data_IF_117252634254
#
_entry.id   IF_117252634254
#
_cell.length_a   1.000
_cell.length_b   1.000
_cell.length_c   1.000
_cell.angle_alpha   90.00
_cell.angle_beta   90.00
_cell.angle_gamma   90.00
#
_symmetry.space_group_name_H-M   'P 1'
#
loop_
_entity.id
_entity.type
_entity.pdbx_description
1 polymer ?
#
# COMPACT_ATOMS: atom_id res chain seq x y z
N UNK A 1 -15.67 -18.60 10.84
CA UNK A 1 -15.49 -17.32 10.31
C UNK A 1 -13.99 -16.63 10.61
N UNK A 2 -13.06 -16.34 9.27
CA UNK A 2 -11.50 -15.61 9.82
C UNK A 2 -12.02 -14.59 10.82
N UNK A 3 -11.59 -13.92 12.07
CA UNK A 3 -11.70 -12.97 12.88
C UNK A 3 -11.16 -11.61 12.05
N UNK A 4 -11.67 -10.41 12.45
CA UNK A 4 -11.38 -9.43 11.95
C UNK A 4 -9.60 -8.99 12.16
N UNK A 5 -8.89 -8.35 11.77
CA UNK A 5 -7.47 -8.34 12.11
C UNK A 5 -6.81 -7.02 13.32
N UNK A 6 -8.28 -6.33 13.78
CA UNK A 6 -8.28 -5.20 14.16
C UNK A 6 -8.75 -5.25 15.59
N UNK A 7 -7.77 -5.47 16.76
CA UNK A 7 -8.02 -5.23 18.58
C UNK A 7 -9.25 -4.97 18.34
N UNK A 8 -9.93 -5.35 19.58
CA UNK A 8 -10.90 -5.10 20.15
C UNK A 8 -12.17 -4.32 18.91
N UNK A 9 -12.26 -5.02 17.87
CA UNK A 9 -13.16 -4.60 17.02
C UNK A 9 -14.62 -5.68 17.15
N UNK A 10 -15.73 -5.33 17.37
CA UNK A 10 -17.02 -5.75 17.78
C UNK A 10 -18.12 -5.94 16.39
N UNK A 11 -17.69 -5.63 15.38
CA UNK A 11 -18.74 -5.49 14.09
C UNK A 11 -18.30 -7.10 13.61
N UNK A 12 -19.35 -7.78 13.40
CA UNK A 12 -19.51 -8.78 13.08
C UNK A 12 -18.65 -8.92 11.12
N UNK A 13 -18.25 -9.89 10.82
CA UNK A 13 -17.49 -10.00 9.87
C UNK A 13 -18.48 -10.37 8.76
N UNK A 14 -18.75 -9.95 7.71
CA UNK A 14 -19.58 -9.46 6.79
C UNK A 14 -18.71 -10.07 4.94
N UNK A 15 -17.65 -10.34 5.18
CA UNK A 15 -16.90 -10.14 4.19
C UNK A 15 -15.57 -10.89 4.50
N UNK A 16 -15.13 -12.14 3.29
CA UNK A 16 -13.59 -13.11 3.83
C UNK A 16 -12.57 -12.63 2.80
N UNK A 17 -11.69 -11.92 3.20
CA UNK A 17 -10.23 -11.53 2.06
C UNK A 17 -9.35 -12.38 2.71
N UNK A 18 -8.99 -13.08 1.02
CA UNK A 18 -7.67 -13.91 0.66
C UNK A 18 -6.74 -13.27 0.40
N UNK A 19 -5.57 -13.33 1.33
CA UNK A 19 -4.35 -13.10 0.73
C UNK A 19 -3.62 -13.56 0.05
N UNK A 20 -2.30 -13.48 -0.76
CA UNK A 20 -1.39 -13.97 -1.37
C UNK A 20 -1.02 -15.42 -1.04
N UNK A 21 -0.68 -15.42 0.47
CA UNK A 21 -0.32 -16.45 0.98
C UNK A 21 -1.11 -17.15 1.42
N UNK A 22 -2.40 -16.92 1.11
CA UNK A 22 -3.64 -18.24 1.35
C UNK A 22 -4.34 -18.01 2.21
N UNK A 23 -3.97 -17.15 3.32
CA UNK A 23 -4.43 -16.38 4.68
C UNK A 23 -5.78 -15.75 4.03
N UNK A 24 -6.48 -16.48 5.36
CA UNK A 24 -7.91 -15.93 5.30
C UNK A 24 -8.17 -14.91 6.17
N UNK A 25 -8.93 -13.37 6.26
CA UNK A 25 -8.44 -12.21 6.98
C UNK A 25 -10.15 -12.28 6.63
N UNK A 26 -10.84 -11.37 8.34
CA UNK A 26 -12.00 -10.99 8.32
C UNK A 26 -12.07 -9.54 8.12
N UNK A 27 -13.47 -9.34 7.16
CA UNK A 27 -13.44 -7.35 7.44
C UNK A 27 -14.94 -7.42 7.52
N UNK A 28 -14.98 -5.72 7.14
CA UNK A 28 -16.60 -5.21 7.09
C UNK A 28 -16.90 -4.45 5.62
N UNK A 29 -17.81 -4.59 5.07
CA UNK A 29 -18.12 -4.26 3.44
C UNK A 29 -18.27 -2.63 3.64
N UNK A 30 -18.86 -2.51 5.04
CA UNK A 30 -19.17 -1.08 5.22
C UNK A 30 -18.00 -0.16 5.33
N UNK A 31 -17.20 -0.81 6.22
CA UNK A 31 -15.46 -0.23 6.76
C UNK A 31 -15.11 -0.56 5.07
N UNK A 32 -14.76 -1.12 4.50
CA UNK A 32 -13.95 -0.85 3.08
C UNK A 32 -14.63 0.01 2.08
N UNK A 33 -15.93 0.10 2.22
CA UNK A 33 -16.80 1.04 1.63
C UNK A 33 -16.39 2.78 2.21
N UNK A 34 -16.70 2.76 3.47
CA UNK A 34 -15.97 4.20 3.90
C UNK A 34 -14.26 4.23 3.92
N UNK A 35 -13.45 3.55 4.24
CA UNK A 35 -12.24 3.96 4.24
C UNK A 35 -11.47 3.80 2.79
N UNK A 36 -12.07 3.40 1.80
CA UNK A 36 -11.55 2.80 0.93
C UNK A 36 -12.36 3.51 -0.53
N UNK A 37 -11.54 3.70 -1.76
CA UNK A 37 -12.63 4.12 -2.79
C UNK A 37 -12.29 2.88 -3.76
N UNK A 38 -11.59 2.41 -3.90
CA UNK A 38 -11.21 1.19 -4.10
C UNK A 38 -11.92 -0.19 -4.27
N UNK A 39 -12.79 -0.41 -3.19
CA UNK A 39 -13.78 -1.94 -3.28
C UNK A 39 -15.32 -0.98 -3.59
N UNK A 40 -15.99 -2.42 -4.06
CA UNK A 40 -17.20 -2.13 -4.35
C UNK A 40 -17.98 -1.22 -3.32
N UNK A 41 -19.11 -0.55 -3.50
CA UNK A 41 -20.17 -0.08 -2.84
C UNK A 41 -21.14 -1.75 -1.79
N UNK A 42 -20.50 -1.27 -0.72
CA UNK A 42 -21.46 -2.56 0.18
C UNK A 42 -22.98 -3.08 -0.49
N UNK A 43 -23.80 -2.42 -0.50
CA UNK A 43 -24.83 -2.92 -1.71
C UNK A 43 -25.05 -3.58 -2.51
N UNK A 44 -24.04 -3.14 -3.51
CA UNK A 44 -23.84 -3.77 -4.67
C UNK A 44 -23.35 -4.80 -5.15
N UNK A 45 -22.47 -5.63 -3.96
CA UNK A 45 -22.06 -7.05 -3.62
C UNK A 45 -22.89 -7.86 -2.97
N UNK A 46 -23.37 -8.89 -4.05
CA UNK A 46 -23.86 -10.12 -3.49
C UNK A 46 -23.02 -10.70 -2.13
N UNK A 47 -24.22 -11.35 -1.18
CA UNK A 47 -23.34 -12.06 -0.43
C UNK A 47 -22.83 -12.91 -1.05
N UNK A 48 -20.95 -12.80 -1.01
CA UNK A 48 -20.83 -14.21 -1.54
C UNK A 48 -20.43 -15.44 -0.44
N UNK A 49 -19.98 -16.37 -0.19
CA UNK A 49 -19.06 -17.47 0.40
C UNK A 49 -18.06 -17.63 0.28
N UNK A 50 -17.53 -17.07 -1.40
CA UNK A 50 -16.59 -17.35 -1.49
C UNK A 50 -15.50 -16.05 -1.32
N UNK A 51 -14.24 -16.51 -0.12
CA UNK A 51 -12.96 -15.32 -0.25
C UNK A 51 -13.13 -14.40 -1.32
N UNK A 52 -12.54 -13.09 -1.37
CA UNK A 52 -12.29 -11.97 -2.40
C UNK A 52 -10.91 -12.01 -2.24
N UNK A 53 -10.07 -12.77 -2.94
CA UNK A 53 -8.83 -13.12 -3.42
C UNK A 53 -7.92 -11.68 -3.95
N UNK A 54 -6.79 -11.58 -2.98
CA UNK A 54 -5.89 -10.07 -2.86
C UNK A 54 -4.43 -10.46 -3.48
N UNK A 55 -3.81 -9.13 -4.03
CA UNK A 55 -2.23 -9.81 -4.00
C UNK A 55 -1.60 -9.63 -3.57
N UNK A 56 -1.81 -9.02 -2.15
CA UNK A 56 -1.42 -8.65 -1.19
C UNK A 56 -0.86 -9.81 0.06
N UNK A 57 0.07 -9.16 0.74
CA UNK A 57 0.63 -10.61 1.18
C UNK A 57 -0.17 -10.69 2.53
N UNK A 58 -0.67 -11.29 3.61
CA UNK A 58 -1.38 -11.44 4.84
C UNK A 58 -0.99 -9.90 6.01
N UNK A 59 0.21 -9.79 5.78
CA UNK A 59 0.57 -8.51 7.04
C UNK A 59 0.20 -7.49 6.28
N UNK A 60 0.46 -7.03 4.97
CA UNK A 60 -0.11 -6.06 4.05
C UNK A 60 -1.44 -6.03 4.49
N UNK A 61 -2.61 -7.10 4.24
CA UNK A 61 -4.04 -6.62 4.29
C UNK A 61 -4.13 -6.27 5.52
N UNK A 62 -3.82 -7.24 6.73
CA UNK A 62 -3.77 -6.56 8.28
C UNK A 62 -3.73 -5.19 8.45
N UNK A 63 -2.45 -4.63 7.92
CA UNK A 63 -2.02 -2.75 8.26
C UNK A 63 -3.29 -2.18 7.67
N UNK A 64 -3.63 -2.81 6.23
CA UNK A 64 -4.67 -1.50 5.44
C UNK A 64 -6.01 -2.16 6.43
N UNK A 65 -6.44 -2.69 6.87
CA UNK A 65 -7.70 -3.03 7.99
C UNK A 65 -7.63 -2.43 9.08
N UNK A 66 -6.51 -2.08 9.30
CA UNK A 66 -6.14 -1.25 10.68
C UNK A 66 -6.68 0.49 10.64
N UNK A 67 -6.12 0.76 9.30
CA UNK A 67 -6.36 2.05 8.22
C UNK A 67 -8.23 2.06 8.18
N UNK A 68 -8.95 0.99 7.99
CA UNK A 68 -10.16 0.83 7.72
C UNK A 68 -11.13 0.74 8.71
N UNK A 69 -10.16 1.34 9.85
CA UNK A 69 -11.34 1.53 11.25
C UNK A 69 -11.45 2.85 12.08
N UNK A 70 -12.14 3.00 12.27
CA UNK A 70 -12.66 4.56 13.48
C UNK A 70 -11.40 4.17 14.72
N UNK A 71 -10.38 4.17 14.66
CA UNK A 71 -9.69 4.24 15.87
C UNK A 71 -8.13 5.15 15.90
N UNK A 72 -7.60 5.03 16.55
CA UNK A 72 -6.10 5.54 16.41
C UNK A 72 -5.75 5.22 15.64
N UNK A 73 -4.98 5.78 14.65
CA UNK A 73 -4.17 5.63 13.45
C UNK A 73 -2.83 4.77 14.06
N UNK A 74 -2.77 3.73 13.52
CA UNK A 74 -1.44 2.68 13.59
C UNK A 74 0.00 3.65 12.81
N UNK A 75 0.83 3.78 13.89
CA UNK A 75 2.29 4.57 13.23
C UNK A 75 2.72 3.41 12.46
N UNK A 76 3.11 4.03 11.19
CA UNK A 76 4.13 3.02 10.01
C UNK A 76 5.77 3.39 10.38
N UNK A 77 5.93 4.08 11.57
CA UNK A 77 7.21 4.91 11.11
C UNK A 77 8.49 3.36 11.81
N UNK A 78 8.18 2.84 12.59
CA UNK A 78 8.90 2.11 13.19
C UNK A 78 8.73 0.12 12.25
N UNK A 79 7.56 0.48 11.50
CA UNK A 79 7.68 -0.73 10.21
C UNK A 79 8.79 -0.64 9.46
N UNK A 80 8.83 -1.74 8.93
CA UNK A 80 10.24 -2.19 8.18
C UNK A 80 9.77 -1.65 6.31
N UNK A 81 10.87 -0.87 6.02
CA UNK A 81 10.64 -0.29 4.63
C UNK A 81 10.22 -1.00 4.00
N UNK A 82 9.96 -2.34 3.56
CA UNK A 82 9.83 -3.10 2.63
C UNK A 82 7.98 -3.20 3.25
N UNK A 83 7.53 -3.04 4.68
CA UNK A 83 6.26 -3.45 5.05
C UNK A 83 5.84 -1.97 4.55
N UNK A 84 6.48 -0.95 4.81
CA UNK A 84 6.09 0.26 4.51
C UNK A 84 5.85 0.68 3.23
N UNK A 85 6.48 0.00 1.78
CA UNK A 85 7.16 -0.05 0.55
C UNK A 85 5.50 -0.82 0.24
N UNK A 86 5.26 -1.71 0.62
CA UNK A 86 4.12 -3.07 0.69
C UNK A 86 2.94 -2.42 0.55
N UNK A 87 2.78 -1.47 1.88
CA UNK A 87 1.32 -0.86 2.57
C UNK A 87 1.23 0.05 1.17
N UNK A 88 2.25 0.66 1.20
CA UNK A 88 1.80 2.36 0.37
C UNK A 88 1.17 1.65 -0.97
N UNK A 89 2.23 0.99 -1.25
CA UNK A 89 1.43 0.75 -3.17
C UNK A 89 -0.12 -0.04 -2.75
N UNK A 90 -0.16 -1.11 -1.63
CA UNK A 90 -1.90 -1.44 -1.36
C UNK A 90 -2.90 -0.09 -1.29
N UNK A 91 -1.94 0.46 -0.57
CA UNK A 91 -3.07 1.90 -0.08
C UNK A 91 -3.20 2.68 -1.37
N UNK A 92 -2.21 2.89 -1.98
CA UNK A 92 -2.33 3.36 -3.56
C UNK A 92 -3.48 2.98 -4.17
N UNK A 93 -3.64 1.42 -4.04
CA UNK A 93 -4.06 0.38 -5.23
C UNK A 93 -5.92 0.29 -5.01
N UNK A 94 -5.86 0.84 -3.76
CA UNK A 94 -7.30 0.80 -2.95
C UNK A 94 -7.78 1.97 -2.28
N UNK A 95 -6.78 3.03 -2.70
CA UNK A 95 -7.37 4.64 -2.60
C UNK A 95 -7.76 4.80 -1.22
N UNK A 96 -6.79 4.11 0.09
CA UNK A 96 -7.16 4.52 1.52
C UNK A 96 -6.05 5.57 1.88
N UNK A 97 -6.68 6.87 1.57
CA UNK A 97 -5.98 8.28 1.41
C UNK A 97 -5.14 8.18 3.41
N UNK A 98 -5.97 7.86 4.35
CA UNK A 98 -5.00 8.25 5.09
C UNK A 98 -3.98 7.13 5.75
N UNK A 99 -4.09 5.75 4.94
CA UNK A 99 -2.85 5.12 4.88
C UNK A 99 -1.30 5.74 3.77
N UNK A 100 -1.76 6.27 2.27
CA UNK A 100 -1.01 6.89 1.63
C UNK A 100 -0.49 8.19 2.18
N UNK A 101 -0.94 8.78 2.89
CA UNK A 101 -0.58 9.64 3.55
C UNK A 101 0.44 9.59 4.47
N UNK A 102 -0.04 8.58 5.55
CA UNK A 102 0.90 7.81 6.34
C UNK A 102 2.39 7.11 6.00
N UNK A 103 2.19 6.36 4.66
CA UNK A 103 3.18 6.32 4.08
C UNK A 103 4.39 6.31 3.62
N UNK A 104 3.46 7.64 2.90
CA UNK A 104 4.49 8.51 1.68
C UNK A 104 5.43 9.70 3.31
N UNK A 105 5.03 10.04 4.29
CA UNK A 105 5.36 10.40 5.18
C UNK A 105 6.71 9.36 6.27
N UNK A 106 6.49 8.63 6.27
CA UNK A 106 7.13 7.38 6.50
C UNK A 106 8.28 6.98 5.66
N UNK A 107 8.13 6.95 4.38
CA UNK A 107 9.29 6.76 3.24
C UNK A 107 10.34 7.97 3.51
N UNK A 108 9.92 9.57 3.18
CA UNK A 108 10.64 10.36 3.72
C UNK A 108 11.50 10.45 4.56
N UNK A 109 11.03 9.78 5.72
CA UNK A 109 12.32 9.87 6.60
C UNK A 109 13.00 8.13 6.49
N UNK A 110 13.26 7.75 5.67
CA UNK A 110 13.79 6.42 5.61
C UNK A 110 14.70 6.65 4.17
N UNK A 111 16.12 5.75 4.14
CA UNK A 111 17.20 6.29 3.88
C UNK A 111 17.43 4.95 2.61
N UNK A 112 16.33 4.93 1.93
CA UNK A 112 16.40 4.00 0.81
C UNK A 112 15.91 4.81 -0.14
N UNK A 113 16.83 5.40 -0.97
CA UNK A 113 16.48 7.01 -1.92
C UNK A 113 15.58 5.84 -3.55
N UNK A 114 16.50 5.01 -3.60
CA UNK A 114 15.97 4.41 -5.26
C UNK A 114 14.35 3.66 -4.69
N UNK A 115 14.05 2.85 -3.55
CA UNK A 115 12.78 2.40 -3.69
C UNK A 115 11.54 3.46 -3.58
N UNK A 116 12.02 4.48 -2.74
CA UNK A 116 11.40 5.83 -2.71
C UNK A 116 10.84 6.62 -3.97
N UNK A 117 11.74 6.61 -4.54
CA UNK A 117 11.89 6.83 -5.92
C UNK A 117 11.15 6.57 -7.06
N UNK A 118 11.47 5.03 -6.97
CA UNK A 118 10.50 4.11 -7.88
C UNK A 118 8.78 4.03 -7.26
N UNK A 119 8.54 4.53 -5.96
CA UNK A 119 7.48 4.60 -5.41
C UNK A 119 7.00 6.30 -6.17
N UNK A 120 7.56 6.83 -6.22
CA UNK A 120 7.33 8.29 -6.06
C UNK A 120 6.73 8.82 -7.64
N UNK A 121 7.41 7.51 -8.52
CA UNK A 121 7.38 8.20 -9.63
C UNK A 121 6.23 7.05 -10.55
N UNK A 122 5.86 5.61 -9.72
CA UNK A 122 5.02 4.87 -10.18
C UNK A 122 3.38 5.43 -9.51
N UNK A 123 3.55 5.85 -8.71
CA UNK A 123 2.65 6.81 -8.31
C UNK A 123 1.75 8.04 -7.95
N UNK A 124 2.81 8.86 -9.32
CA UNK A 124 2.95 10.33 -9.37
C UNK A 124 2.78 11.13 -8.19
N UNK A 125 4.04 11.16 -7.81
CA UNK A 125 4.13 11.83 -6.52
C UNK A 125 5.49 12.83 -6.44
N UNK A 126 5.37 13.90 -7.45
CA UNK A 126 6.44 14.75 -8.09
C UNK A 126 7.49 15.03 -7.07
N UNK A 127 6.92 15.48 -5.26
CA UNK A 127 7.38 16.12 -4.68
C UNK A 127 8.97 15.36 -3.89
N UNK A 128 8.11 13.91 -3.57
CA UNK A 128 8.78 12.62 -2.70
C UNK A 128 9.55 12.33 -4.38
N UNK A 129 9.61 12.01 -5.59
CA UNK A 129 10.27 11.57 -6.12
C UNK A 129 11.71 12.75 -6.61
N UNK A 130 11.36 14.29 -6.50
CA UNK A 130 12.67 15.04 -6.09
C UNK A 130 13.48 15.07 -4.73
N UNK A 131 12.80 14.76 -3.87
CA UNK A 131 13.74 14.51 -3.26
C UNK A 131 14.36 13.51 -3.31
N UNK A 132 14.09 12.66 -3.26
CA UNK A 132 14.61 10.93 -3.68
C UNK A 132 15.52 11.19 -4.88
N UNK A 133 15.11 11.51 -5.76
CA UNK A 133 16.32 11.53 -7.03
C UNK A 133 17.81 12.20 -6.84
N UNK A 134 18.21 12.60 -5.94
CA UNK A 134 19.65 13.01 -6.35
C UNK A 134 20.34 12.20 -5.26
N UNK A 135 19.56 11.30 -4.70
CA UNK A 135 20.50 10.12 -3.60
C UNK A 135 20.52 8.89 -4.51
N UNK A 136 19.75 9.29 -5.46
CA UNK A 136 19.37 7.89 -6.64
C UNK A 136 20.78 7.72 -7.96
N UNK A 137 21.74 9.04 -7.98
CA UNK A 137 22.76 8.97 -8.89
C UNK A 137 24.06 7.96 -8.47
N UNK A 138 24.37 7.47 -7.33
CA UNK A 138 25.10 6.93 -7.60
C UNK A 138 24.85 5.04 -7.69
N UNK A 139 23.48 4.83 -8.05
CA UNK A 139 22.96 3.69 -8.40
C UNK A 139 23.42 2.59 -9.74
N UNK A 140 24.13 1.47 -10.19
CA UNK A 140 23.75 1.29 -11.42
C UNK A 140 22.85 0.61 -12.00
N UNK A 141 22.99 0.78 -13.41
CA UNK A 141 21.59 -0.08 -13.62
C UNK A 141 21.24 -1.34 -13.33
N UNK A 142 21.97 -2.40 -12.89
CA UNK A 142 21.99 -3.72 -12.73
C UNK A 142 21.17 -3.06 -11.42
N UNK A 143 21.82 -2.64 -10.56
CA UNK A 143 21.16 -2.08 -9.08
C UNK A 143 19.55 -1.84 -9.25
N UNK A 144 18.99 -0.45 -9.78
CA UNK A 144 18.15 -0.31 -10.66
C UNK A 144 17.14 -1.91 -11.46
N UNK A 145 17.43 -2.08 -11.99
CA UNK A 145 16.77 -3.93 -12.38
C UNK A 145 16.08 -4.39 -11.40
N UNK A 146 17.35 -4.22 -10.25
CA UNK A 146 16.58 -5.08 -9.33
C UNK A 146 15.83 -4.74 -8.51
N UNK A 147 15.22 -3.61 -8.63
CA UNK A 147 14.02 -2.75 -7.84
C UNK A 147 13.03 -2.52 -8.42
N UNK A 148 13.16 -2.72 -9.80
CA UNK A 148 12.21 -1.81 -10.79
C UNK A 148 11.59 -2.58 -11.60
N UNK A 149 10.46 -3.05 -11.87
CA UNK A 149 9.86 -3.85 -13.16
C UNK A 149 10.44 -3.32 -14.47
N UNK A 150 10.47 -3.37 -16.16
CA UNK A 150 11.13 -2.79 -16.87
C UNK A 150 10.11 -1.71 -17.55
N UNK A 151 9.06 -1.85 -17.13
CA UNK A 151 8.13 -0.73 -17.48
C UNK A 151 8.08 0.40 -16.46
N UNK A 152 9.05 0.42 -15.52
CA UNK A 152 8.77 1.24 -13.96
C UNK A 152 10.00 1.99 -14.60
N UNK A 153 11.15 1.32 -15.11
CA UNK A 153 12.46 1.88 -15.48
C UNK A 153 12.53 2.52 -16.79
N UNK A 154 11.57 3.06 -17.62
CA UNK A 154 11.62 3.86 -18.56
C UNK A 154 10.66 5.16 -18.01
N UNK A 155 9.83 5.12 -16.84
CA UNK A 155 9.33 5.91 -16.13
C UNK A 155 10.34 6.57 -15.36
N UNK A 156 11.53 6.06 -14.72
CA UNK A 156 12.41 6.54 -13.91
C UNK A 156 13.43 7.64 -14.65
N UNK A 157 13.72 6.89 -16.13
CA UNK A 157 14.95 7.64 -16.81
C UNK A 157 13.99 8.79 -17.44
N UNK A 158 12.97 9.36 -17.90
CA UNK A 158 12.41 9.98 -18.19
C UNK A 158 12.00 11.27 -17.37
N UNK A 159 11.79 10.71 -15.67
CA UNK A 159 11.67 11.49 -14.89
C UNK A 159 12.73 12.22 -14.61
N UNK A 160 14.19 11.46 -14.80
CA UNK A 160 15.58 12.14 -14.40
C UNK A 160 16.34 13.19 -15.79
N UNK A 161 15.69 12.66 -16.60
CA UNK A 161 15.69 13.37 -18.24
C UNK A 161 15.46 14.31 -18.37
N UNK A 162 13.94 15.04 -17.53
CA UNK A 162 13.17 16.01 -17.83
C UNK A 162 13.73 16.96 -16.94
N UNK A 163 13.94 16.77 -15.59
CA UNK A 163 14.33 17.79 -14.18
C UNK A 163 15.49 17.60 -14.07
N UNK A 164 16.76 17.45 -14.57
CA UNK A 164 18.01 17.40 -14.95
C UNK A 164 18.27 18.92 -15.56
#
# INVERSE_FOLDING_TARGET
MPECPVDGCAIPVDVVLSSRDDVMIGAHKRNLELYTDGFPISDSVTDSLDPVKLTESEETIRLMMQFCHNQRRPSVVDLSIRTVVDLAEAAEKYLIDAAVDACSTALLAKEMPLRILRYAVVFNHPKIADEAAPFTIAYTMAEVDKVCRSNEIALLWVYCLTFS
#
